data_IF_767571010360
#
_entry.id   IF_767571010360
#
_cell.length_a   1.000
_cell.length_b   1.000
_cell.length_c   1.000
_cell.angle_alpha   90.00
_cell.angle_beta   90.00
_cell.angle_gamma   90.00
#
_symmetry.space_group_name_H-M   'P 1'
#
loop_
_entity.id
_entity.type
_entity.pdbx_description
1 polymer ?
#
# COMPACT_ATOMS: atom_id res chain seq x y z
N UNK A 1 3.13 -0.10 -2.24
CA UNK A 1 3.98 -0.32 -2.48
C UNK A 1 4.32 -1.21 -4.08
N UNK A 2 4.97 -0.64 -5.22
CA UNK A 2 4.95 -1.06 -6.97
C UNK A 2 6.23 -1.63 -6.90
N UNK A 3 7.28 -3.03 -7.69
CA UNK A 3 8.01 -3.08 -7.39
C UNK A 3 8.29 -2.84 -9.03
N UNK A 4 9.43 -1.75 -9.62
CA UNK A 4 9.86 -2.16 -10.86
C UNK A 4 10.79 -2.89 -11.80
N UNK A 5 11.63 -3.33 -10.24
CA UNK A 5 12.40 -4.07 -10.58
C UNK A 5 12.61 -5.47 -9.38
N UNK A 6 12.38 -6.41 -9.77
CA UNK A 6 12.99 -7.48 -8.17
C UNK A 6 14.10 -7.78 -7.93
N UNK A 7 14.34 -8.66 -7.38
CA UNK A 7 15.61 -9.14 -7.00
C UNK A 7 16.00 -10.67 -7.40
N UNK A 8 17.19 -9.99 -8.39
CA UNK A 8 17.59 -10.50 -9.05
C UNK A 8 19.42 -10.97 -8.40
N UNK A 9 19.25 -11.61 -7.70
CA UNK A 9 20.61 -11.88 -6.67
C UNK A 9 21.99 -12.46 -7.76
N UNK A 10 23.05 -11.76 -7.84
CA UNK A 10 24.02 -12.66 -8.90
C UNK A 10 24.80 -13.64 -8.01
N UNK A 11 24.71 -15.05 -9.33
CA UNK A 11 25.45 -16.12 -8.92
C UNK A 11 26.72 -16.33 -7.79
N UNK A 12 27.63 -14.99 -8.32
CA UNK A 12 28.77 -15.05 -7.43
C UNK A 12 28.64 -13.35 -7.12
N UNK A 13 29.02 -13.14 -5.31
CA UNK A 13 29.11 -11.82 -5.32
C UNK A 13 30.04 -10.43 -6.16
N UNK A 14 30.74 -10.99 -7.02
CA UNK A 14 31.26 -9.72 -8.25
C UNK A 14 30.22 -9.70 -9.38
N UNK A 15 29.80 -10.90 -9.89
CA UNK A 15 29.10 -10.66 -11.15
C UNK A 15 27.59 -10.10 -11.08
N UNK A 16 27.07 -9.47 -12.28
CA UNK A 16 25.96 -8.74 -12.66
C UNK A 16 24.54 -9.16 -11.95
N UNK A 17 24.24 -7.97 -11.37
CA UNK A 17 22.93 -8.70 -10.65
C UNK A 17 22.16 -7.62 -10.09
N UNK A 18 21.00 -7.88 -9.20
CA UNK A 18 20.11 -7.00 -8.72
C UNK A 18 19.78 -7.56 -6.96
N UNK A 19 20.91 -6.73 -6.46
CA UNK A 19 20.97 -6.76 -4.65
C UNK A 19 19.94 -6.30 -3.69
N UNK A 20 19.01 -6.38 -4.49
CA UNK A 20 17.79 -5.85 -3.70
C UNK A 20 16.73 -5.69 -4.44
N UNK A 21 15.49 -4.76 -4.06
CA UNK A 21 13.93 -4.73 -5.15
C UNK A 21 13.80 -3.02 -5.62
N UNK A 22 13.90 -2.51 -6.43
CA UNK A 22 13.46 -1.22 -7.24
C UNK A 22 12.11 -0.86 -7.00
N UNK A 23 11.65 0.00 -6.18
CA UNK A 23 10.21 0.51 -6.03
C UNK A 23 10.31 1.56 -6.54
N UNK A 24 8.86 2.13 -7.17
CA UNK A 24 8.27 3.09 -7.87
C UNK A 24 8.48 4.36 -6.70
N UNK A 25 8.74 5.62 -6.76
CA UNK A 25 9.36 6.28 -5.50
C UNK A 25 9.98 7.77 -6.24
N UNK A 26 8.76 8.72 -5.24
CA UNK A 26 9.83 10.33 -6.05
C UNK A 26 10.37 11.01 -4.91
N UNK A 27 10.58 11.63 -6.38
CA UNK A 27 11.87 12.70 -5.31
C UNK A 27 10.65 13.38 -3.95
N UNK A 28 11.82 13.55 -2.55
CA UNK A 28 11.38 14.07 -1.28
C UNK A 28 10.38 13.25 -0.88
N UNK A 29 9.58 11.92 -1.48
CA UNK A 29 9.09 11.39 -0.65
C UNK A 29 9.86 10.53 0.83
N UNK A 30 8.64 10.60 1.55
CA UNK A 30 9.37 10.19 3.08
C UNK A 30 9.79 8.59 3.08
N UNK A 31 10.78 8.13 3.60
CA UNK A 31 10.80 6.58 3.68
C UNK A 31 10.45 6.33 5.24
N UNK A 32 9.71 5.76 5.46
CA UNK A 32 8.98 5.20 6.88
C UNK A 32 9.90 3.75 7.45
N UNK A 33 10.45 3.50 8.07
CA UNK A 33 10.99 2.61 9.29
C UNK A 33 10.17 1.46 9.17
N UNK A 34 10.23 0.31 8.13
CA UNK A 34 9.31 -0.95 8.48
C UNK A 34 9.44 -1.06 9.97
N UNK A 35 10.39 -1.22 11.17
CA UNK A 35 9.95 -1.93 12.25
C UNK A 35 10.47 -0.84 13.03
N UNK A 36 10.77 -0.81 14.53
CA UNK A 36 12.05 -0.06 15.29
C UNK A 36 13.43 -0.54 14.72
N UNK A 37 13.75 0.77 15.13
CA UNK A 37 15.76 0.10 14.61
C UNK A 37 16.41 1.31 15.17
N UNK A 38 17.99 1.22 15.00
CA UNK A 38 18.54 2.35 14.79
C UNK A 38 18.85 3.00 12.89
N UNK A 39 19.69 4.06 13.49
CA UNK A 39 20.54 4.00 11.78
C UNK A 39 21.43 3.86 12.31
N UNK A 40 21.93 3.59 10.87
CA UNK A 40 23.09 2.74 11.05
C UNK A 40 24.31 3.63 9.63
N UNK A 41 23.71 4.04 8.80
CA UNK A 41 24.87 4.58 8.25
C UNK A 41 24.00 5.89 7.07
N UNK A 42 24.53 7.16 6.85
CA UNK A 42 23.76 8.17 5.97
C UNK A 42 24.96 8.74 4.86
N UNK A 43 24.60 9.01 3.96
CA UNK A 43 26.10 9.61 3.19
C UNK A 43 26.14 9.34 1.49
N UNK A 44 26.98 9.36 0.97
CA UNK A 44 26.98 9.37 -0.44
C UNK A 44 28.33 8.05 -0.60
N UNK A 45 27.03 7.24 -1.48
CA UNK A 45 28.30 5.94 -2.33
C UNK A 45 28.17 5.89 -3.43
N UNK A 46 29.20 6.27 -4.02
CA UNK A 46 29.58 6.16 -5.32
C UNK A 46 28.78 7.12 -6.31
N UNK A 47 28.81 8.55 -4.89
CA UNK A 47 28.02 9.78 -5.69
C UNK A 47 26.64 9.49 -5.83
N UNK A 48 25.89 8.66 -4.63
CA UNK A 48 24.65 8.03 -4.43
C UNK A 48 24.12 9.20 -2.83
N UNK A 49 23.19 9.76 -2.55
CA UNK A 49 22.77 9.27 -1.28
C UNK A 49 22.25 8.24 -0.92
N UNK A 50 22.84 7.58 0.43
CA UNK A 50 22.06 6.26 0.95
C UNK A 50 22.64 6.44 2.27
N UNK A 51 21.16 5.49 2.66
CA UNK A 51 21.04 5.89 3.88
C UNK A 51 20.84 3.72 4.55
N UNK A 52 20.94 2.88 5.56
CA UNK A 52 20.84 2.44 6.21
C UNK A 52 20.83 2.44 7.57
N UNK A 53 19.52 0.87 7.89
CA UNK A 53 18.84 0.55 9.54
C UNK A 53 19.33 0.00 9.67
N UNK A 54 19.60 -0.57 10.92
CA UNK A 54 19.72 -1.97 11.63
C UNK A 54 17.94 -2.19 12.37
N UNK A 55 17.56 -2.89 11.99
CA UNK A 55 16.17 -3.39 12.66
C UNK A 55 16.87 -4.20 13.85
N UNK A 56 15.31 -4.03 14.79
CA UNK A 56 15.57 -5.16 15.81
C UNK A 56 15.52 -6.42 15.66
N UNK A 57 15.04 -7.17 14.51
CA UNK A 57 15.51 -7.84 14.03
C UNK A 57 16.11 -8.70 13.13
N UNK A 58 17.44 -8.32 13.79
CA UNK A 58 18.76 -8.00 13.39
C UNK A 58 19.05 -8.31 11.63
N UNK A 59 18.56 -7.24 10.80
CA UNK A 59 18.52 -6.96 9.46
C UNK A 59 19.14 -5.54 9.54
N UNK A 60 19.66 -5.39 8.46
CA UNK A 60 20.54 -4.47 7.75
C UNK A 60 19.46 -3.70 6.58
N UNK A 61 18.84 -2.55 6.36
CA UNK A 61 18.11 -2.14 5.58
C UNK A 61 18.63 -1.26 4.75
N UNK A 62 19.04 -0.99 3.71
CA UNK A 62 19.76 -0.09 2.96
C UNK A 62 18.74 0.79 1.64
N UNK A 63 18.77 2.19 1.67
CA UNK A 63 17.92 2.97 0.68
C UNK A 63 18.88 3.98 -0.01
N UNK A 64 18.36 3.53 -1.35
CA UNK A 64 19.21 4.67 -2.20
C UNK A 64 18.29 4.72 -3.63
N UNK A 65 17.93 6.07 -4.11
CA UNK A 65 18.54 7.47 -3.44
C UNK A 65 18.13 7.64 -2.28
N UNK A 66 18.82 8.11 -0.99
CA UNK A 66 17.58 8.00 0.52
C UNK A 66 18.57 9.07 0.92
N UNK A 67 18.08 10.39 1.76
CA UNK A 67 18.67 11.23 2.62
C UNK A 67 18.30 10.84 3.87
N UNK A 68 19.14 10.99 4.97
CA UNK A 68 18.30 11.52 6.51
C UNK A 68 19.02 12.67 7.00
N UNK A 69 17.67 13.37 8.63
CA UNK A 69 18.20 14.54 8.93
C UNK A 69 18.84 13.94 10.27
N UNK A 70 18.50 12.29 10.72
CA UNK A 70 18.81 11.87 11.92
C UNK A 70 20.27 12.00 11.81
N UNK A 71 20.82 11.37 13.24
CA UNK A 71 22.08 10.96 13.55
C UNK A 71 22.81 9.62 13.17
N UNK A 72 23.63 9.08 12.85
CA UNK A 72 23.66 7.56 12.94
C UNK A 72 24.17 7.35 14.65
N UNK A 73 23.57 6.14 14.77
CA UNK A 73 22.75 5.96 16.00
C UNK A 73 21.49 6.41 16.73
N UNK A 74 21.19 7.11 16.30
CA UNK A 74 19.65 7.39 16.04
C UNK A 74 18.74 5.88 16.67
N UNK A 75 17.61 5.90 17.39
CA UNK A 75 16.41 4.81 17.68
C UNK A 75 15.36 5.81 16.86
N UNK A 76 14.81 4.79 16.12
CA UNK A 76 13.55 5.27 15.56
C UNK A 76 12.30 3.94 15.84
N UNK A 77 11.18 4.43 16.15
CA UNK A 77 9.84 3.44 16.08
C UNK A 77 9.31 2.90 14.64
N UNK A 78 8.69 1.92 15.02
CA UNK A 78 8.05 1.48 13.65
C UNK A 78 6.88 2.81 13.18
N UNK A 79 7.07 2.52 11.39
CA UNK A 79 6.25 4.16 11.14
C UNK A 79 6.82 4.99 10.73
N UNK A 80 7.57 5.88 11.85
CA UNK A 80 8.60 7.08 11.79
C UNK A 80 9.54 7.27 10.95
N UNK A 81 9.11 8.71 10.32
CA UNK A 81 10.29 8.65 9.46
C UNK A 81 11.21 8.96 9.30
N UNK A 82 12.18 8.24 8.40
CA UNK A 82 13.85 7.97 8.83
C UNK A 82 14.37 8.73 7.76
N UNK A 83 13.79 9.02 6.56
CA UNK A 83 14.39 9.80 5.62
C UNK A 83 13.72 10.24 4.43
N UNK A 84 14.52 10.73 3.77
CA UNK A 84 13.37 11.15 2.39
C UNK A 84 14.26 10.43 0.85
N UNK A 85 13.25 10.20 -0.17
CA UNK A 85 13.75 9.62 -1.38
C UNK A 85 14.45 11.23 -1.82
N UNK A 86 16.09 10.68 -2.41
CA UNK A 86 16.79 11.56 -2.89
C UNK A 86 16.60 11.66 -4.42
N UNK A 87 17.22 12.56 -4.89
CA UNK A 87 17.95 12.51 -6.46
C UNK A 87 19.00 11.56 -7.07
N UNK A 88 19.07 10.99 -7.73
CA UNK A 88 19.96 10.04 -8.46
C UNK A 88 19.69 8.68 -9.13
N UNK A 89 20.81 8.45 -9.65
CA UNK A 89 20.74 7.80 -10.93
C UNK A 89 20.50 6.07 -10.74
N UNK A 90 19.72 5.29 -10.53
CA UNK A 90 19.75 3.99 -10.70
C UNK A 90 18.98 3.12 -11.40
N UNK A 91 17.91 4.06 -11.57
CA UNK A 91 16.55 3.26 -12.87
C UNK A 91 16.22 4.87 -13.94
N UNK A 92 15.76 4.26 -14.60
CA UNK A 92 15.31 4.91 -15.80
C UNK A 92 13.62 5.91 -15.62
N UNK A 93 13.40 5.35 -14.21
CA UNK A 93 11.98 6.04 -13.57
C UNK A 93 12.12 6.25 -12.26
N UNK A 94 11.86 7.12 -11.68
CA UNK A 94 12.26 7.64 -10.02
C UNK A 94 12.04 6.46 -9.51
N UNK A 95 12.67 5.97 -8.72
CA UNK A 95 12.84 4.76 -7.72
C UNK A 95 13.84 4.79 -6.64
N UNK A 96 13.18 4.07 -5.73
CA UNK A 96 14.45 3.65 -4.56
C UNK A 96 14.65 2.33 -4.13
N UNK A 97 16.10 2.13 -4.74
CA UNK A 97 16.36 0.48 -4.45
C UNK A 97 16.31 0.19 -2.97
N UNK A 98 16.26 -0.43 -2.38
CA UNK A 98 16.06 -1.36 -0.79
C UNK A 98 16.69 -2.41 -1.12
N UNK A 99 18.10 -2.63 -0.71
CA UNK A 99 18.35 -3.71 -0.15
C UNK A 99 18.28 -4.09 1.21
N UNK A 100 18.63 -5.29 1.52
CA UNK A 100 18.52 -6.11 2.62
C UNK A 100 19.36 -7.24 3.21
N UNK A 101 19.78 -6.97 4.09
CA UNK A 101 20.84 -8.66 4.55
C UNK A 101 21.17 -8.63 6.14
N UNK A 102 21.25 -10.14 6.61
CA UNK A 102 21.61 -10.28 8.16
C UNK A 102 22.77 -9.48 8.33
N UNK A 103 22.45 -9.25 9.54
CA UNK A 103 23.25 -7.70 10.46
C UNK A 103 24.68 -8.56 10.79
N UNK A 104 24.88 -9.92 10.91
CA UNK A 104 26.11 -10.46 10.96
C UNK A 104 26.44 -10.98 10.03
N UNK A 105 26.30 -10.81 8.98
CA UNK A 105 26.78 -11.37 7.21
C UNK A 105 27.70 -10.49 6.71
N UNK A 106 28.47 -11.01 5.67
CA UNK A 106 29.50 -10.19 4.73
C UNK A 106 28.39 -10.18 3.50
N UNK A 107 27.58 -8.81 3.74
CA UNK A 107 26.70 -8.73 3.08
C UNK A 107 25.79 -9.64 2.08
N UNK A 108 25.23 -10.47 2.76
CA UNK A 108 24.32 -11.69 2.20
C UNK A 108 23.54 -10.96 2.17
N UNK A 109 22.73 -10.60 1.18
CA UNK A 109 21.85 -9.89 0.59
C UNK A 109 20.30 -10.95 0.57
N UNK A 110 19.02 -10.79 1.05
CA UNK A 110 18.27 -11.37 0.55
C UNK A 110 16.88 -10.80 0.10
N UNK A 111 16.40 -11.59 -0.18
CA UNK A 111 15.33 -10.86 -0.59
C UNK A 111 14.31 -9.94 -0.34
N UNK A 112 14.42 -8.36 -0.36
CA UNK A 112 13.36 -7.20 0.43
C UNK A 112 12.03 -7.68 0.66
N UNK A 113 11.49 -8.19 -0.93
CA UNK A 113 9.96 -8.01 -1.30
C UNK A 113 8.95 -8.51 0.10
N UNK A 114 9.33 -9.61 0.59
CA UNK A 114 8.74 -10.51 1.98
C UNK A 114 8.63 -9.69 3.13
N UNK A 115 9.60 -8.24 3.28
CA UNK A 115 9.76 -7.72 4.61
C UNK A 115 8.36 -6.32 4.72
N UNK A 116 8.40 -6.21 3.30
CA UNK A 116 7.28 -4.85 2.95
C UNK A 116 5.77 -5.42 2.65
N UNK A 117 5.52 -6.56 2.95
CA UNK A 117 3.79 -6.68 3.16
C UNK A 117 3.44 -7.01 1.69
N UNK A 118 4.28 -7.55 0.60
CA UNK A 118 3.72 -8.10 -0.22
C UNK A 118 2.91 -9.73 -0.43
N UNK A 119 1.76 -9.74 -0.09
CA UNK A 119 1.01 -10.63 0.49
C UNK A 119 1.39 -10.83 -1.48
N UNK A 120 1.81 -11.82 -2.07
CA UNK A 120 2.04 -12.15 -3.44
C UNK A 120 0.70 -11.87 -4.43
N UNK A 121 1.41 -10.35 -5.09
CA UNK A 121 0.69 -10.36 -6.38
C UNK A 121 0.97 -11.85 -7.35
N UNK A 122 0.30 -12.82 -7.21
CA UNK A 122 0.21 -13.70 -8.18
C UNK A 122 -0.69 -12.99 -9.58
N UNK A 123 0.05 -12.75 -10.30
CA UNK A 123 -0.28 -12.42 -11.66
C UNK A 123 -0.50 -13.76 -12.34
N UNK A 124 -1.97 -13.76 -11.89
CA UNK A 124 -2.85 -14.78 -12.79
C UNK A 124 -2.53 -14.56 -14.35
N UNK A 125 -2.22 -15.81 -14.91
CA UNK A 125 -2.98 -15.97 -16.31
C UNK A 125 -3.59 -14.78 -16.91
N UNK A 126 -3.53 -13.92 -18.22
CA UNK A 126 -4.61 -13.12 -18.85
C UNK A 126 -6.33 -13.85 -18.39
N UNK A 127 -6.81 -14.57 -18.20
CA UNK A 127 -8.11 -15.24 -18.02
C UNK A 127 -9.15 -14.18 -19.37
N UNK A 128 -9.94 -15.06 -19.87
CA UNK A 128 -10.56 -14.59 -20.59
C UNK A 128 -11.81 -13.65 -20.39
N UNK A 129 -12.27 -12.47 -20.79
CA UNK A 129 -13.38 -11.48 -20.24
C UNK A 129 -14.61 -12.76 -20.41
N UNK A 130 -15.36 -12.53 -19.57
CA UNK A 130 -16.80 -12.91 -19.23
C UNK A 130 -17.34 -11.92 -19.61
N UNK A 131 -18.95 -12.40 -20.26
CA UNK A 131 -19.48 -11.75 -20.60
C UNK A 131 -20.28 -10.68 -19.55
N UNK A 132 -20.39 -9.50 -19.15
CA UNK A 132 -21.28 -8.77 -19.10
C UNK A 132 -21.53 -8.50 -17.78
N UNK A 133 -21.19 -7.54 -16.21
CA UNK A 133 -21.78 -7.58 -15.20
C UNK A 133 -23.49 -7.49 -15.06
N UNK A 134 -24.37 -7.79 -14.20
CA UNK A 134 -25.22 -7.45 -13.55
C UNK A 134 -25.52 -5.89 -13.56
N UNK A 135 -26.41 -5.13 -14.00
CA UNK A 135 -26.79 -3.67 -13.86
C UNK A 135 -27.43 -3.55 -12.26
N UNK A 136 -26.95 -2.86 -11.41
CA UNK A 136 -27.79 -2.30 -9.82
C UNK A 136 -27.63 -1.43 -9.89
N UNK A 137 -29.11 -0.27 -9.82
CA UNK A 137 -29.39 0.93 -9.75
C UNK A 137 -28.21 2.07 -8.89
N UNK A 138 -28.16 2.99 -9.36
CA UNK A 138 -27.25 4.28 -8.93
C UNK A 138 -27.58 5.50 -7.82
N UNK A 139 -26.57 6.05 -7.16
CA UNK A 139 -26.17 7.62 -6.75
C UNK A 139 -24.80 7.54 -5.92
N UNK A 140 -24.31 8.34 -5.96
CA UNK A 140 -23.03 9.13 -5.19
C UNK A 140 -22.73 8.44 -4.11
N UNK A 141 -21.48 8.48 -3.55
CA UNK A 141 -20.43 7.64 -2.51
C UNK A 141 -20.75 7.61 -1.75
N UNK A 142 -21.52 8.51 -0.74
CA UNK A 142 -22.27 8.55 0.63
C UNK A 142 -21.10 8.85 1.48
N UNK A 143 -19.94 9.15 1.54
CA UNK A 143 -18.65 9.48 1.63
C UNK A 143 -18.04 11.06 1.61
N UNK A 144 -18.31 11.57 2.96
CA UNK A 144 -18.21 12.62 3.31
C UNK A 144 -17.76 13.62 4.24
N UNK A 145 -17.44 14.46 4.42
CA UNK A 145 -17.10 15.11 5.55
C UNK A 145 -17.90 14.73 6.54
N UNK A 146 -16.93 14.38 8.07
CA UNK A 146 -17.91 14.08 9.21
C UNK A 146 -16.50 14.76 10.45
N UNK A 147 -16.69 15.02 11.27
CA UNK A 147 -16.25 15.08 12.73
C UNK A 147 -15.56 16.69 12.73
N UNK A 148 -15.72 17.36 11.78
CA UNK A 148 -15.06 18.61 11.59
C UNK A 148 -13.80 18.55 10.85
N UNK A 149 -13.43 17.25 10.25
CA UNK A 149 -12.40 16.74 9.81
C UNK A 149 -12.19 17.39 8.42
N UNK A 150 -10.95 17.50 8.03
CA UNK A 150 -10.39 17.33 6.47
C UNK A 150 -10.35 16.51 5.90
N UNK A 151 -10.26 16.01 4.36
CA UNK A 151 -9.92 14.81 4.18
C UNK A 151 -8.71 14.94 4.25
N UNK A 152 -8.37 13.33 4.72
CA UNK A 152 -6.95 12.89 4.92
C UNK A 152 -5.88 13.73 5.91
N UNK A 153 -6.93 14.17 6.87
CA UNK A 153 -6.63 15.17 7.77
C UNK A 153 -7.12 14.53 9.06
N UNK A 154 -7.97 12.86 9.28
CA UNK A 154 -8.53 12.50 10.24
C UNK A 154 -7.28 12.25 11.11
N UNK A 155 -7.40 12.65 12.99
CA UNK A 155 -6.56 11.78 13.24
C UNK A 155 -6.50 10.08 14.02
N UNK A 156 -5.68 9.83 14.31
CA UNK A 156 -6.05 8.31 14.59
C UNK A 156 -7.07 8.20 15.45
N UNK A 157 -6.77 9.04 16.65
CA UNK A 157 -7.75 9.13 17.67
C UNK A 157 -9.21 8.99 17.45
N UNK A 158 -9.50 9.66 16.01
CA UNK A 158 -10.91 9.41 16.02
C UNK A 158 -10.93 8.36 14.82
N UNK A 159 -10.00 7.60 14.75
CA UNK A 159 -10.52 6.26 13.59
C UNK A 159 -10.33 5.10 14.51
N UNK A 160 -10.81 4.18 13.94
CA UNK A 160 -11.28 2.72 14.52
C UNK A 160 -10.53 1.50 13.58
N UNK A 161 -9.31 0.65 14.55
CA UNK A 161 -8.68 -0.27 13.92
C UNK A 161 -9.71 -1.62 13.23
N UNK A 162 -9.58 -1.79 12.12
CA UNK A 162 -10.19 -3.18 11.78
C UNK A 162 -9.22 -4.41 12.42
N UNK A 163 -10.37 -5.24 12.95
CA UNK A 163 -10.15 -6.55 13.57
C UNK A 163 -9.83 -7.80 12.27
N UNK A 164 -10.62 -7.63 11.37
CA UNK A 164 -10.12 -8.43 10.49
C UNK A 164 -9.50 -7.89 9.40
N UNK A 165 -8.23 -7.29 9.75
CA UNK A 165 -7.56 -6.50 8.63
C UNK A 165 -6.24 -5.64 9.77
N UNK A 166 -5.53 -6.57 10.45
CA UNK A 166 -4.89 -5.62 10.83
C UNK A 166 -3.76 -4.27 10.84
N UNK A 167 -3.74 -3.09 11.14
CA UNK A 167 -3.05 -2.03 10.06
C UNK A 167 -3.84 -1.28 9.41
N UNK A 168 -4.82 -1.69 9.06
CA UNK A 168 -6.10 -1.01 8.82
C UNK A 168 -7.05 -0.20 9.86
N UNK A 169 -7.49 1.27 9.16
CA UNK A 169 -8.33 2.03 10.18
C UNK A 169 -9.12 2.49 9.06
N UNK A 170 -10.55 2.67 10.00
CA UNK A 170 -11.77 3.54 9.19
C UNK A 170 -12.68 4.21 10.06
N UNK A 171 -13.68 5.14 9.56
CA UNK A 171 -14.63 5.61 10.34
C UNK A 171 -15.07 4.46 11.46
N UNK A 172 -15.83 4.58 12.64
CA UNK A 172 -16.04 3.63 13.49
C UNK A 172 -17.42 2.58 13.48
N UNK A 173 -18.07 3.00 12.59
CA UNK A 173 -19.19 2.58 11.62
C UNK A 173 -18.94 1.76 10.55
N UNK A 174 -18.02 2.61 9.97
CA UNK A 174 -17.56 1.57 8.91
C UNK A 174 -16.96 0.31 8.51
N UNK A 175 -16.22 0.93 10.04
CA UNK A 175 -15.22 -0.24 10.53
C UNK A 175 -16.12 -2.02 10.88
N UNK A 176 -16.98 -1.31 11.82
CA UNK A 176 -17.92 -2.38 12.21
C UNK A 176 -18.83 -3.15 10.99
N UNK A 177 -18.98 -2.41 10.02
CA UNK A 177 -19.73 -2.35 8.97
C UNK A 177 -18.56 -3.47 8.28
N UNK A 178 -17.57 -3.22 8.08
CA UNK A 178 -16.67 -4.00 7.38
C UNK A 178 -16.27 -5.35 8.04
N UNK A 179 -15.62 -5.11 9.30
CA UNK A 179 -15.35 -6.27 10.27
C UNK A 179 -17.02 -7.74 9.88
N UNK A 180 -18.24 -7.19 9.85
CA UNK A 180 -19.34 -8.26 9.77
C UNK A 180 -18.97 -9.00 8.73
N UNK A 181 -18.95 -7.98 7.27
CA UNK A 181 -18.75 -8.28 5.98
C UNK A 181 -17.28 -9.22 5.63
N UNK A 182 -16.41 -8.73 6.50
CA UNK A 182 -15.11 -9.76 6.31
C UNK A 182 -15.73 -11.19 6.87
N UNK A 183 -16.28 -11.38 7.98
CA UNK A 183 -16.53 -12.01 8.77
C UNK A 183 -17.70 -13.21 8.02
N UNK A 184 -18.38 -12.88 7.19
CA UNK A 184 -19.65 -13.46 6.39
C UNK A 184 -18.69 -13.73 4.92
N UNK A 185 -17.68 -12.99 4.55
CA UNK A 185 -16.81 -13.27 3.71
C UNK A 185 -16.10 -14.67 3.74
N UNK A 186 -15.39 -14.35 5.10
CA UNK A 186 -14.58 -15.66 5.47
C UNK A 186 -15.73 -16.70 6.10
N UNK A 187 -16.78 -17.34 6.56
CA UNK A 187 -17.89 -17.95 6.16
C UNK A 187 -17.77 -18.61 5.11
N UNK A 188 -18.08 -17.74 3.99
CA UNK A 188 -17.77 -18.49 2.22
C UNK A 188 -16.59 -18.91 2.03
N UNK A 189 -15.34 -18.30 2.43
CA UNK A 189 -14.14 -18.50 1.52
C UNK A 189 -12.77 -18.98 2.22
N UNK A 190 -13.42 -19.21 3.55
CA UNK A 190 -12.30 -19.60 4.78
C UNK A 190 -11.26 -18.61 4.56
N UNK A 191 -11.46 -17.54 4.36
CA UNK A 191 -10.53 -16.60 5.05
C UNK A 191 -10.79 -15.49 4.82
N UNK A 192 -10.38 -14.52 5.71
CA UNK A 192 -10.79 -12.60 5.67
C UNK A 192 -10.99 -12.38 4.59
N UNK A 193 -10.74 -10.82 4.18
CA UNK A 193 -10.95 -10.10 2.84
C UNK A 193 -9.58 -9.50 2.94
N UNK A 194 -8.75 -9.60 2.11
CA UNK A 194 -7.71 -8.99 2.25
C UNK A 194 -7.55 -7.73 1.42
N UNK A 195 -7.52 -6.65 2.45
CA UNK A 195 -6.94 -5.03 2.68
C UNK A 195 -5.98 -4.74 2.31
N UNK A 196 -6.05 -4.17 0.86
CA UNK A 196 -4.93 -3.39 0.24
C UNK A 196 -5.20 -2.23 0.72
N UNK A 197 -6.02 -1.25 0.82
CA UNK A 197 -5.73 0.40 0.80
C UNK A 197 -7.26 0.48 1.75
N UNK A 198 -7.02 1.67 2.81
CA UNK A 198 -7.89 1.90 3.82
C UNK A 198 -8.27 3.55 4.32
N UNK A 199 -8.10 3.67 5.00
CA UNK A 199 -7.86 5.59 5.63
C UNK A 199 -6.76 5.54 4.43
N UNK A 200 -6.49 6.94 4.14
CA UNK A 200 -5.62 7.67 3.17
C UNK A 200 -5.36 9.07 3.59
N UNK A 201 -4.15 9.23 4.26
CA UNK A 201 -3.68 10.68 4.85
C UNK A 201 -3.36 11.49 3.79
N UNK A 202 -3.86 12.85 4.13
CA UNK A 202 -3.78 13.94 2.80
C UNK A 202 -2.15 13.47 2.03
N UNK A 203 -1.08 13.71 3.23
CA UNK A 203 0.33 13.53 2.19
C UNK A 203 0.59 12.39 1.56
N UNK A 204 0.20 11.73 2.24
CA UNK A 204 -0.12 10.10 1.11
C UNK A 204 -0.56 10.34 0.03
N UNK A 205 -1.57 11.06 -0.25
CA UNK A 205 -2.97 11.55 -1.35
C UNK A 205 -2.15 12.19 -2.36
N UNK A 206 -1.14 13.14 -1.84
CA UNK A 206 -0.07 14.19 -2.56
C UNK A 206 0.77 13.44 -2.94
N UNK A 207 1.34 12.41 -2.76
CA UNK A 207 2.29 10.99 -3.04
C UNK A 207 1.78 10.46 -4.00
N UNK A 208 0.99 9.57 -3.85
CA UNK A 208 0.00 9.07 -4.83
C UNK A 208 -0.79 9.55 -6.31
N UNK A 209 -0.85 10.96 -5.84
CA UNK A 209 -1.14 11.93 -6.87
C UNK A 209 -0.08 12.19 -8.34
N UNK A 210 1.06 12.72 -7.45
CA UNK A 210 2.41 12.80 -8.14
C UNK A 210 2.78 11.45 -8.98
N UNK A 211 2.81 10.06 -8.02
CA UNK A 211 3.18 8.96 -8.81
C UNK A 211 2.09 8.58 -9.98
N UNK A 212 0.76 8.47 -9.59
CA UNK A 212 -0.80 7.76 -10.64
C UNK A 212 -0.92 9.24 -11.62
N UNK A 213 -0.86 10.30 -11.24
CA UNK A 213 -1.27 11.56 -12.46
C UNK A 213 -3.46 11.27 -11.97
N UNK A 214 -3.22 10.92 -13.38
CA UNK A 214 -5.17 11.03 -13.71
C UNK A 214 -5.50 9.77 -12.92
N UNK A 215 -5.08 8.80 -12.33
CA UNK A 215 -5.33 7.77 -12.13
C UNK A 215 -5.57 7.71 -10.29
N UNK A 216 -5.45 8.58 -9.71
CA UNK A 216 -5.11 9.00 -8.03
C UNK A 216 -6.21 10.57 -8.01
N UNK A 217 -7.10 10.90 -6.67
CA UNK A 217 -7.76 11.40 -6.81
C UNK A 217 -7.07 12.97 -6.62
N UNK A 218 -7.73 13.96 -7.11
CA UNK A 218 -6.78 15.03 -6.41
C UNK A 218 -6.92 15.23 -4.64
N UNK A 219 -5.67 15.72 -4.03
CA UNK A 219 -5.97 15.66 -2.69
C UNK A 219 -6.91 16.54 -2.05
N UNK A 220 -7.05 15.84 -0.86
CA UNK A 220 -8.43 15.81 -0.13
C UNK A 220 -9.58 15.78 -0.75
N UNK A 221 -9.80 14.96 -1.85
CA UNK A 221 -10.86 14.84 -2.82
C UNK A 221 -11.25 13.36 -2.79
N UNK A 222 -10.31 12.41 -2.09
CA UNK A 222 -10.81 10.75 -2.01
C UNK A 222 -11.20 10.15 -1.11
N UNK A 223 -12.32 9.27 -1.50
CA UNK A 223 -12.92 8.47 -0.39
C UNK A 223 -11.86 7.62 0.65
N UNK A 224 -10.95 7.42 0.46
CA UNK A 224 -10.05 7.32 1.06
C UNK A 224 -9.99 8.12 2.54
N UNK A 225 -9.56 9.58 2.08
CA UNK A 225 -9.39 10.04 2.99
C UNK A 225 -10.22 10.52 4.12
N UNK A 226 -11.58 10.27 4.04
CA UNK A 226 -12.54 10.22 4.74
C UNK A 226 -12.80 8.81 5.18
N UNK A 227 -11.89 7.89 5.62
CA UNK A 227 -12.13 6.68 5.98
C UNK A 227 -12.83 6.15 5.43
N UNK A 228 -13.94 6.30 4.22
CA UNK A 228 -14.72 5.65 3.85
C UNK A 228 -14.83 4.65 2.88
N UNK A 229 -13.54 4.67 2.23
CA UNK A 229 -13.66 3.90 1.04
C UNK A 229 -12.18 2.16 1.45
N UNK A 230 -12.47 1.89 0.60
CA UNK A 230 -10.95 0.44 1.13
C UNK A 230 -11.46 -0.21 -0.38
N UNK A 231 -9.85 -0.47 -0.42
CA UNK A 231 -9.00 -1.04 -1.79
C UNK A 231 -8.81 -3.03 -1.40
N UNK A 232 -9.89 -3.43 -1.87
CA UNK A 232 -10.00 -4.81 -2.11
C UNK A 232 -8.97 -5.90 -2.67
N UNK A 233 -8.09 -7.19 -2.54
CA UNK A 233 -7.63 -7.95 -2.94
C UNK A 233 -7.86 -9.58 -2.65
N UNK A 234 -7.15 -10.87 -3.26
CA UNK A 234 -7.31 -11.96 -2.89
C UNK A 234 -9.02 -12.43 -3.87
N UNK A 235 -8.72 -11.73 -4.84
CA UNK A 235 -9.58 -12.25 -5.80
C UNK A 235 -10.78 -10.84 -6.02
N UNK A 236 -11.79 -10.42 -5.22
CA UNK A 236 -11.99 -9.38 -5.03
C UNK A 236 -11.61 -8.12 -6.48
N UNK A 237 -10.18 -7.86 -6.37
CA UNK A 237 -10.15 -7.02 -7.21
C UNK A 237 -10.16 -7.66 -8.42
N UNK A 238 -10.31 -8.62 -9.49
CA UNK A 238 -10.77 -9.13 -10.44
C UNK A 238 -11.90 -9.34 -10.66
N UNK A 239 -12.50 -8.48 -11.60
CA UNK A 239 -13.57 -8.46 -12.18
C UNK A 239 -14.45 -10.12 -13.12
N UNK A 240 -15.49 -10.38 -12.02
CA UNK A 240 -15.91 -11.59 -12.78
C UNK A 240 -15.68 -12.76 -11.88
N UNK A 241 -14.58 -12.39 -10.88
CA UNK A 241 -14.29 -13.68 -9.81
C UNK A 241 -15.33 -13.79 -9.13
N UNK A 242 -15.15 -15.41 -8.46
CA UNK A 242 -16.15 -15.97 -7.73
C UNK A 242 -16.19 -14.72 -6.25
N UNK A 243 -15.59 -14.44 -5.47
CA UNK A 243 -15.27 -12.88 -4.64
C UNK A 243 -15.56 -12.07 -5.24
N UNK A 244 -15.58 -11.44 -6.11
CA UNK A 244 -16.09 -10.17 -6.67
C UNK A 244 -17.58 -10.36 -7.12
N UNK A 245 -18.19 -11.20 -7.81
CA UNK A 245 -19.54 -11.22 -7.81
C UNK A 245 -20.07 -11.52 -5.94
N UNK A 246 -19.79 -12.39 -5.28
CA UNK A 246 -20.42 -12.27 -3.91
C UNK A 246 -19.96 -11.22 -3.08
N UNK A 247 -19.13 -10.33 -3.64
CA UNK A 247 -19.15 -9.21 -3.04
C UNK A 247 -19.94 -8.00 -3.32
N UNK A 248 -20.49 -8.37 -4.62
CA UNK A 248 -21.26 -7.26 -5.14
C UNK A 248 -22.93 -7.53 -5.34
N UNK A 249 -23.24 -9.15 -4.94
CA UNK A 249 -24.26 -9.45 -4.10
C UNK A 249 -24.95 -9.09 -2.69
N UNK A 250 -23.64 -9.24 -1.78
CA UNK A 250 -23.32 -9.46 -0.75
C UNK A 250 -23.09 -7.93 0.40
N UNK A 251 -22.07 -7.41 -0.07
CA UNK A 251 -21.86 -6.16 0.43
C UNK A 251 -22.74 -5.34 0.79
N UNK A 252 -23.40 -4.80 -0.19
CA UNK A 252 -24.48 -3.83 0.07
C UNK A 252 -25.50 -4.09 1.26
N UNK A 253 -25.74 -5.33 1.74
CA UNK A 253 -26.37 -5.77 2.84
C UNK A 253 -25.21 -5.23 4.37
N UNK A 254 -24.07 -5.07 3.98
CA UNK A 254 -23.39 -4.44 5.06
C UNK A 254 -22.88 -2.46 5.27
N UNK A 255 -23.58 -2.52 4.31
CA UNK A 255 -23.67 -0.94 3.48
C UNK A 255 -22.00 -0.88 3.12
N UNK A 256 -21.76 -1.43 2.37
CA UNK A 256 -20.81 -1.77 1.31
C UNK A 256 -21.28 -1.71 0.24
N UNK A 257 -20.47 -0.86 -0.91
CA UNK A 257 -21.07 -0.78 -2.19
C UNK A 257 -19.90 -0.43 -3.11
N UNK A 258 -20.13 -1.29 -4.30
CA UNK A 258 -18.89 -1.12 -5.54
C UNK A 258 -19.79 -0.12 -6.41
N UNK A 259 -19.24 1.36 -6.47
CA UNK A 259 -19.80 2.13 -7.11
C UNK A 259 -19.75 2.14 -8.85
N UNK A 260 -20.74 2.92 -9.00
CA UNK A 260 -21.02 2.54 -10.37
C UNK A 260 -19.81 2.92 -10.97
N UNK A 261 -19.58 4.15 -10.85
CA UNK A 261 -18.25 5.01 -11.80
C UNK A 261 -17.05 3.82 -12.15
N UNK A 262 -16.96 2.84 -10.71
CA UNK A 262 -15.96 2.19 -10.51
C UNK A 262 -16.28 0.21 -11.34
N UNK A 263 -17.11 0.32 -11.85
CA UNK A 263 -18.13 -1.04 -12.31
C UNK A 263 -17.19 -1.38 -13.41
N UNK A 264 -17.08 -2.33 -14.00
CA UNK A 264 -16.27 -2.71 -15.68
C UNK A 264 -16.43 -1.55 -16.33
N UNK A 265 -17.88 -1.02 -16.57
CA UNK A 265 -18.11 -0.39 -17.67
C UNK A 265 -18.10 1.65 -17.15
N UNK A 266 -17.88 1.46 -16.04
CA UNK A 266 -17.55 2.44 -15.58
C UNK A 266 -16.70 3.85 -15.79
N UNK A 267 -17.23 5.21 -15.43
CA UNK A 267 -15.47 6.20 -15.89
C UNK A 267 -14.34 6.15 -15.56
N UNK A 268 -14.15 5.23 -15.02
CA UNK A 268 -12.76 4.62 -14.20
C UNK A 268 -12.95 2.92 -13.44
N UNK A 269 -12.69 2.11 -14.34
CA UNK A 269 -13.30 0.64 -13.69
C UNK A 269 -12.24 0.67 -12.74
N UNK A 270 -12.98 0.21 -11.80
CA UNK A 270 -12.02 -0.63 -10.27
C UNK A 270 -12.21 -1.62 -9.68
N UNK A 271 -12.29 -2.58 -10.04
CA UNK A 271 -12.76 -3.86 -9.40
C UNK A 271 -12.40 -4.11 -7.70
N UNK A 272 -11.39 -3.58 -7.43
CA UNK A 272 -10.66 -3.59 -6.01
C UNK A 272 -11.55 -2.31 -5.38
N UNK A 273 -11.91 -1.57 -5.91
CA UNK A 273 -12.55 -0.16 -4.80
C UNK A 273 -13.74 -0.34 -4.45
N UNK A 274 -14.20 -0.08 -3.16
CA UNK A 274 -15.32 -0.42 -2.29
C UNK A 274 -15.96 0.85 -1.47
N UNK A 275 -16.79 1.46 -1.52
CA UNK A 275 -17.46 2.43 -0.46
C UNK A 275 -18.12 2.42 0.38
N UNK A 276 -17.99 2.85 1.77
CA UNK A 276 -19.31 2.55 2.61
C UNK A 276 -20.43 3.49 2.67
N UNK A 277 -21.90 3.22 2.43
CA UNK A 277 -22.79 3.97 2.54
C UNK A 277 -23.61 3.81 3.94
N UNK A 278 -24.21 4.90 4.33
CA UNK A 278 -25.25 4.31 5.15
C UNK A 278 -26.73 4.55 4.95
#
# INVERSE_FOLDING_TARGET
>A
MEIVTAFDPPRETWLAGHRGIDVRAVPDEPVRAPTAGTIRFRGSVAGTETMSITTESGHVVSFQPARSDASVGDRFAAGEQIGTVSTGAHCQESCLHIGVWPKDSDRAYVDPAPFFGQDASLLLPLARKPAEEPAGDDTDSGAGGWGGHRNGRIPASALCPLTTAPGHMLRCDAQAAFDRLSHAYSARFGRPISVTDSYRDYDTQVILKRRKGKLAATPGTSNHGWALAMDLGGGINSFGSAEHQWMRANAPTFGWVHPSWARQGGSLPEAWHWEFRK
#
